data_IF_907548449718
#
_entry.id   IF_907548449718
#
_cell.length_a   1.000
_cell.length_b   1.000
_cell.length_c   1.000
_cell.angle_alpha   90.00
_cell.angle_beta   90.00
_cell.angle_gamma   90.00
#
_symmetry.space_group_name_H-M   'P 1'
#
loop_
_entity.id
_entity.type
_entity.pdbx_description
1 polymer ?
#
# COMPACT_ATOMS: atom_id res chain seq x y z
N UNK A 1 6.11 69.07 26.54
CA UNK A 1 6.07 67.71 26.49
C UNK A 1 6.52 66.45 27.19
N UNK A 2 5.16 65.95 27.95
CA UNK A 2 5.84 65.81 29.26
C UNK A 2 4.61 64.28 29.13
N UNK A 3 5.71 63.05 30.10
CA UNK A 3 4.90 61.94 29.80
C UNK A 3 3.79 60.98 30.74
N UNK A 4 2.86 60.85 30.29
CA UNK A 4 2.00 59.78 30.87
C UNK A 4 2.56 58.26 30.71
N UNK A 5 2.56 58.12 32.46
CA UNK A 5 2.73 57.06 32.86
C UNK A 5 1.70 56.25 33.13
N UNK A 6 0.84 54.97 32.27
CA UNK A 6 0.46 53.99 32.74
C UNK A 6 0.74 53.05 33.06
N UNK A 7 0.19 52.40 34.67
CA UNK A 7 0.59 51.30 35.35
C UNK A 7 -0.62 50.43 35.06
N UNK A 8 -0.52 50.00 34.53
CA UNK A 8 -1.39 48.42 34.37
C UNK A 8 -1.23 48.26 36.11
N UNK A 9 -2.54 48.03 36.88
CA UNK A 9 -2.91 46.76 38.24
C UNK A 9 -3.30 45.78 37.74
N UNK A 10 -2.42 44.50 37.84
CA UNK A 10 -2.99 43.79 38.31
C UNK A 10 -4.07 43.50 39.27
N UNK A 11 -4.96 43.09 38.96
CA UNK A 11 -5.82 42.67 40.31
C UNK A 11 -7.43 41.92 39.74
N UNK A 12 -6.41 40.59 39.65
CA UNK A 12 -8.15 39.44 39.45
C UNK A 12 -7.48 38.17 40.41
N UNK A 13 -8.41 38.56 41.58
CA UNK A 13 -8.45 37.55 42.61
C UNK A 13 -9.28 36.21 41.73
N UNK A 14 -8.35 34.89 41.46
CA UNK A 14 -9.06 33.53 41.14
C UNK A 14 -10.04 32.96 41.87
N UNK A 15 -11.24 32.57 41.75
CA UNK A 15 -12.56 32.16 42.44
C UNK A 15 -12.12 30.65 42.94
N UNK A 16 -12.40 30.99 44.33
CA UNK A 16 -12.06 29.53 44.95
C UNK A 16 -13.41 29.01 45.46
N UNK A 17 -14.34 28.65 44.43
CA UNK A 17 -15.46 27.74 44.79
C UNK A 17 -15.56 26.55 43.69
N UNK A 18 -16.48 25.84 44.43
CA UNK A 18 -16.78 24.25 43.92
C UNK A 18 -16.97 24.64 42.44
N UNK A 19 -17.68 25.65 41.82
CA UNK A 19 -17.63 26.08 40.66
C UNK A 19 -17.20 26.60 39.57
N UNK A 20 -15.94 26.92 40.16
CA UNK A 20 -14.63 27.24 39.12
C UNK A 20 -14.11 26.21 38.83
N UNK A 21 -13.61 25.07 40.06
CA UNK A 21 -13.15 24.01 39.74
C UNK A 21 -14.34 23.36 38.92
N UNK A 22 -15.51 22.93 38.55
CA UNK A 22 -16.31 22.35 37.53
C UNK A 22 -15.61 22.79 36.44
N UNK A 23 -15.68 24.20 35.84
CA UNK A 23 -15.21 24.85 34.91
C UNK A 23 -13.94 24.89 34.49
N UNK A 24 -13.05 24.57 35.24
CA UNK A 24 -11.68 24.23 35.00
C UNK A 24 -11.85 23.29 34.56
N UNK A 25 -12.50 21.94 35.26
CA UNK A 25 -11.99 20.58 34.45
C UNK A 25 -13.16 20.46 33.19
N UNK A 26 -14.17 21.45 33.34
CA UNK A 26 -14.73 21.24 32.12
C UNK A 26 -13.96 21.85 30.92
N UNK A 27 -13.45 22.71 30.87
CA UNK A 27 -12.57 23.39 29.57
C UNK A 27 -11.43 22.58 29.48
N UNK A 28 -10.91 22.08 30.18
CA UNK A 28 -9.59 20.92 30.28
C UNK A 28 -10.39 19.53 29.66
N UNK A 29 -11.52 19.09 29.50
CA UNK A 29 -11.58 18.31 29.12
C UNK A 29 -12.01 18.46 27.77
N UNK A 30 -12.93 19.43 27.29
CA UNK A 30 -13.15 20.34 26.06
C UNK A 30 -11.88 20.63 25.39
N UNK A 31 -10.81 20.79 26.33
CA UNK A 31 -9.45 21.06 25.58
C UNK A 31 -8.77 19.53 25.35
N UNK A 32 -8.91 18.78 25.85
CA UNK A 32 -8.25 17.64 25.39
C UNK A 32 -9.16 16.59 24.70
N UNK A 33 -10.07 16.96 24.42
CA UNK A 33 -11.29 16.44 23.04
C UNK A 33 -11.02 17.04 22.32
N UNK A 34 -10.39 18.69 22.19
CA UNK A 34 -9.96 19.23 20.69
C UNK A 34 -8.96 18.97 20.43
N UNK A 35 -8.09 18.25 21.34
CA UNK A 35 -6.50 17.82 21.05
C UNK A 35 -6.68 16.60 20.26
N UNK A 36 -7.55 15.34 21.26
CA UNK A 36 -7.95 14.54 20.75
C UNK A 36 -8.37 14.54 18.90
N UNK A 37 -9.39 15.34 18.97
CA UNK A 37 -10.32 15.79 17.46
C UNK A 37 -8.83 15.98 16.51
N UNK A 38 -7.87 17.11 16.72
CA UNK A 38 -7.04 17.56 15.94
C UNK A 38 -5.52 16.04 16.13
N UNK A 39 -5.24 15.22 16.79
CA UNK A 39 -5.03 14.40 17.03
C UNK A 39 -5.13 12.83 16.30
N UNK A 40 -6.63 12.78 16.00
CA UNK A 40 -7.23 12.28 15.33
C UNK A 40 -7.37 12.13 13.82
N UNK A 41 -6.89 13.77 13.28
CA UNK A 41 -7.29 14.32 11.96
C UNK A 41 -5.62 14.61 11.64
N UNK A 42 -4.73 14.18 12.07
CA UNK A 42 -3.21 13.81 11.86
C UNK A 42 -2.80 12.58 11.45
N UNK A 43 -3.45 11.53 11.23
CA UNK A 43 -3.57 10.55 10.72
C UNK A 43 -3.46 10.08 9.42
N UNK A 44 -3.78 11.33 8.22
CA UNK A 44 -3.57 10.75 6.73
C UNK A 44 -3.62 12.18 6.06
N UNK A 45 -2.15 12.10 5.44
CA UNK A 45 -1.95 12.37 4.15
C UNK A 45 -2.06 13.85 3.69
N UNK A 46 -1.96 14.59 4.15
CA UNK A 46 -1.54 16.29 4.05
C UNK A 46 -0.52 17.06 2.86
N UNK A 47 0.77 16.30 3.52
CA UNK A 47 1.88 16.74 3.61
C UNK A 47 2.47 16.36 2.53
N UNK A 48 2.43 14.54 1.58
CA UNK A 48 2.92 14.12 0.33
C UNK A 48 3.14 15.49 -0.92
N UNK A 49 4.14 14.80 -1.21
CA UNK A 49 4.29 15.60 -2.51
C UNK A 49 3.55 14.88 -3.81
N UNK A 50 2.46 15.55 -4.16
CA UNK A 50 1.55 15.28 -5.06
C UNK A 50 1.37 16.06 -6.28
N UNK A 51 1.72 15.31 -7.59
CA UNK A 51 1.66 16.16 -9.21
C UNK A 51 0.17 16.06 -9.66
N UNK A 52 -0.35 16.83 -10.07
CA UNK A 52 -1.40 16.88 -10.75
C UNK A 52 -1.36 15.58 -11.75
N UNK A 53 -3.13 14.73 -11.64
CA UNK A 53 -3.35 14.07 -12.78
C UNK A 53 -3.62 14.97 -13.81
N UNK A 54 -3.42 14.10 -15.06
CA UNK A 54 -3.98 14.23 -16.60
C UNK A 54 -5.51 13.69 -15.67
N UNK A 55 -6.36 14.13 -16.44
CA UNK A 55 -7.61 13.19 -16.47
C UNK A 55 -7.87 11.82 -16.97
N UNK A 56 -6.66 11.25 -17.94
CA UNK A 56 -6.40 10.19 -18.53
C UNK A 56 -5.86 8.97 -17.86
N UNK A 57 -5.86 9.51 -16.17
CA UNK A 57 -5.08 8.61 -15.50
C UNK A 57 -3.80 7.68 -15.25
N UNK A 58 -3.40 8.36 -16.26
CA UNK A 58 -1.65 8.01 -16.44
C UNK A 58 -0.82 9.07 -15.82
N UNK A 59 0.21 8.84 -15.28
CA UNK A 59 1.68 9.89 -15.02
C UNK A 59 2.95 9.32 -15.16
N UNK A 60 3.83 10.16 -15.40
CA UNK A 60 5.30 9.90 -15.98
C UNK A 60 5.84 10.71 -15.02
N UNK A 61 6.58 9.67 -14.21
CA UNK A 61 7.86 9.99 -13.01
C UNK A 61 8.87 10.50 -13.33
N UNK A 62 9.04 11.66 -13.33
CA UNK A 62 10.66 12.36 -13.63
C UNK A 62 11.51 11.14 -13.35
N UNK A 63 12.46 10.85 -14.15
CA UNK A 63 14.17 10.10 -13.24
C UNK A 63 14.25 10.85 -11.86
N UNK A 64 14.67 11.93 -11.61
CA UNK A 64 15.22 12.59 -10.61
C UNK A 64 14.77 12.34 -9.26
N UNK A 65 13.16 12.75 -9.40
CA UNK A 65 12.41 12.15 -8.04
C UNK A 65 12.61 10.66 -7.76
N UNK A 66 12.31 9.94 -8.60
CA UNK A 66 12.63 8.54 -8.86
C UNK A 66 13.98 8.38 -7.64
N UNK A 67 15.10 9.04 -8.70
CA UNK A 67 16.39 8.51 -7.88
C UNK A 67 16.72 9.68 -6.53
N UNK A 68 15.99 10.50 -6.32
CA UNK A 68 15.46 11.15 -5.00
C UNK A 68 15.04 10.24 -3.99
N UNK A 69 13.79 9.91 -4.26
CA UNK A 69 13.45 8.33 -3.20
C UNK A 69 14.29 7.28 -3.36
N UNK A 70 14.80 6.85 -4.29
CA UNK A 70 16.25 5.77 -4.09
C UNK A 70 17.08 5.82 -2.94
N UNK A 71 17.95 7.37 -2.93
CA UNK A 71 18.12 7.70 -2.43
C UNK A 71 18.12 7.52 -0.64
N UNK A 72 16.66 8.41 -0.63
CA UNK A 72 16.29 7.95 0.56
C UNK A 72 15.76 6.76 1.33
N UNK A 73 15.58 5.97 0.59
CA UNK A 73 15.17 4.46 0.99
C UNK A 73 16.47 3.72 1.41
N UNK A 74 17.47 3.97 0.59
CA UNK A 74 18.84 3.51 0.65
C UNK A 74 19.44 3.73 2.12
N UNK A 75 19.39 5.10 2.80
CA UNK A 75 19.27 5.24 3.87
C UNK A 75 19.25 4.62 5.13
N UNK A 76 18.03 3.83 5.15
CA UNK A 76 17.15 2.94 6.16
C UNK A 76 16.87 1.70 5.72
N UNK A 77 17.49 1.06 4.36
CA UNK A 77 17.28 -0.44 4.31
C UNK A 77 19.02 -0.60 3.83
N UNK A 78 18.74 -2.04 4.23
CA UNK A 78 20.21 -2.83 3.99
C UNK A 78 20.22 -3.22 2.91
N UNK A 79 20.78 -3.10 1.44
CA UNK A 79 20.63 -3.68 0.36
C UNK A 79 21.41 -5.09 0.03
N UNK A 80 20.62 -6.24 0.09
CA UNK A 80 21.72 -7.45 0.19
C UNK A 80 22.31 -7.85 -1.34
N UNK A 81 23.72 -8.44 -1.41
CA UNK A 81 23.78 -9.26 -2.70
C UNK A 81 22.74 -10.07 -3.30
N UNK A 82 22.23 -9.66 -4.44
CA UNK A 82 20.83 -10.14 -4.86
C UNK A 82 20.87 -11.75 -5.35
N UNK A 83 20.38 -12.50 -4.64
CA UNK A 83 20.64 -14.00 -4.68
C UNK A 83 19.45 -14.30 -5.62
N UNK A 84 18.99 -14.44 -6.61
CA UNK A 84 18.34 -14.79 -7.53
C UNK A 84 17.41 -15.70 -6.44
N UNK A 85 16.17 -16.22 -6.68
CA UNK A 85 15.73 -17.13 -5.89
C UNK A 85 16.35 -18.64 -7.09
N UNK A 86 16.39 -19.78 -6.07
CA UNK A 86 16.97 -20.56 -6.68
C UNK A 86 15.73 -21.59 -7.25
N UNK A 87 16.73 -21.96 -8.64
CA UNK A 87 15.84 -22.70 -9.44
C UNK A 87 15.19 -23.65 -8.66
N UNK A 88 13.95 -24.06 -9.09
CA UNK A 88 12.85 -24.82 -8.59
C UNK A 88 13.54 -26.23 -8.68
N UNK A 89 14.10 -26.93 -7.53
CA UNK A 89 14.27 -28.27 -7.98
C UNK A 89 13.00 -29.19 -8.37
N UNK A 90 13.46 -29.72 -9.45
CA UNK A 90 12.85 -30.92 -10.24
C UNK A 90 11.93 -32.00 -9.31
N UNK A 91 10.40 -31.75 -9.09
CA UNK A 91 9.48 -32.47 -9.15
C UNK A 91 7.83 -31.85 -8.81
N UNK A 92 7.23 -32.71 -9.65
CA UNK A 92 5.78 -33.27 -9.49
C UNK A 92 5.92 -33.55 -8.01
N UNK A 93 5.01 -32.20 -7.16
CA UNK A 93 3.88 -32.29 -6.55
C UNK A 93 2.86 -31.44 -6.45
N UNK A 94 1.90 -31.83 -7.14
CA UNK A 94 0.81 -31.28 -6.96
C UNK A 94 0.09 -31.07 -5.79
N UNK A 95 0.68 -29.79 -4.87
CA UNK A 95 0.44 -29.93 -3.73
C UNK A 95 -1.00 -28.95 -3.51
N UNK A 96 -1.96 -29.87 -2.81
CA UNK A 96 -3.38 -29.03 -2.47
C UNK A 96 -3.08 -27.75 -2.08
N UNK A 97 -4.11 -26.38 -2.39
CA UNK A 97 -3.94 -25.47 -1.64
C UNK A 97 -3.83 -25.32 -0.01
N UNK A 98 -2.69 -24.95 0.50
CA UNK A 98 -2.96 -24.28 1.59
C UNK A 98 -4.84 -24.73 2.10
N UNK A 99 -5.15 -24.92 3.46
CA UNK A 99 -6.24 -25.23 4.08
C UNK A 99 -6.40 -23.49 4.79
N UNK A 100 -7.98 -23.35 4.87
CA UNK A 100 -7.95 -21.46 5.60
C UNK A 100 -7.16 -21.48 6.94
N UNK A 101 -6.68 -20.43 7.11
CA UNK A 101 -6.22 -19.90 8.40
C UNK A 101 -7.00 -20.45 9.78
N UNK A 102 -6.44 -20.97 10.90
CA UNK A 102 -7.54 -20.64 12.02
C UNK A 102 -6.38 -20.60 13.20
N UNK A 103 -7.05 -19.59 13.92
CA UNK A 103 -8.10 -18.64 13.21
C UNK A 103 -8.46 -18.19 11.99
N UNK A 104 -9.69 -17.19 11.48
CA UNK A 104 -9.24 -16.59 10.64
C UNK A 104 -9.19 -15.26 10.37
N UNK A 105 -7.52 -15.31 10.53
CA UNK A 105 -6.65 -14.12 11.01
C UNK A 105 -6.00 -14.31 10.33
N UNK A 106 -4.99 -12.80 9.96
CA UNK A 106 -3.44 -12.93 9.45
C UNK A 106 -2.85 -13.03 10.60
N UNK A 107 -1.83 -13.89 10.28
CA UNK A 107 -0.35 -14.08 11.15
C UNK A 107 1.10 -13.65 10.90
N UNK A 108 1.97 -13.57 11.57
CA UNK A 108 3.07 -13.07 10.42
C UNK A 108 3.49 -14.49 9.50
N UNK A 109 4.29 -13.66 8.41
CA UNK A 109 4.39 -14.55 7.16
C UNK A 109 6.02 -14.52 6.97
N UNK A 110 6.68 -16.06 6.14
CA UNK A 110 7.51 -15.21 5.55
C UNK A 110 7.48 -14.59 4.19
N UNK A 111 8.07 -13.75 3.62
CA UNK A 111 8.37 -12.69 2.98
C UNK A 111 8.16 -13.34 1.86
N UNK A 112 7.60 -12.96 0.93
CA UNK A 112 7.61 -13.48 -0.81
C UNK A 112 8.43 -12.38 -1.27
N UNK A 113 9.34 -13.18 -2.72
CA UNK A 113 10.57 -12.46 -3.30
C UNK A 113 9.94 -11.22 -4.40
N UNK A 114 8.50 -11.62 -4.74
CA UNK A 114 7.78 -10.62 -5.80
C UNK A 114 6.98 -9.74 -4.61
N UNK A 115 6.60 -9.35 -3.42
CA UNK A 115 5.65 -8.75 -2.86
C UNK A 115 6.46 -7.96 -1.80
N UNK A 116 6.05 -6.49 -1.43
CA UNK A 116 6.78 -5.61 -0.33
C UNK A 116 6.33 -4.43 -0.37
N UNK A 117 5.96 -3.94 0.88
CA UNK A 117 6.39 -2.75 1.04
C UNK A 117 6.61 -1.37 -0.15
N UNK A 118 5.19 -0.96 -0.13
CA UNK A 118 5.22 0.64 -1.00
C UNK A 118 5.52 1.86 -0.03
N UNK A 119 6.58 2.19 0.02
CA UNK A 119 7.54 3.79 0.73
C UNK A 119 6.49 4.85 0.26
N UNK A 120 6.89 5.59 1.34
CA UNK A 120 6.29 6.94 0.89
C UNK A 120 7.34 7.99 1.59
N UNK A 121 8.95 8.34 0.72
CA UNK A 121 9.71 8.71 1.23
C UNK A 121 10.23 10.11 1.18
N UNK A 122 8.26 11.13 0.54
CA UNK A 122 8.62 12.83 1.32
C UNK A 122 8.29 13.56 2.78
N UNK A 123 7.80 12.19 3.22
CA UNK A 123 7.30 12.74 4.73
C UNK A 123 8.23 12.87 5.86
N UNK A 124 9.76 12.77 5.42
CA UNK A 124 11.10 12.74 6.37
C UNK A 124 12.05 11.63 6.40
N UNK A 125 11.32 10.02 6.96
CA UNK A 125 11.99 9.32 7.27
C UNK A 125 10.92 8.23 6.48
N UNK A 126 11.45 7.66 5.39
CA UNK A 126 10.41 6.64 4.56
C UNK A 126 9.97 5.86 5.50
N UNK A 127 8.96 5.78 5.80
CA UNK A 127 7.89 4.79 5.94
C UNK A 127 6.87 3.57 5.10
N UNK A 128 6.40 2.98 5.43
CA UNK A 128 5.39 1.84 4.89
C UNK A 128 4.29 2.63 4.67
N UNK A 129 3.11 2.70 3.24
CA UNK A 129 2.55 3.39 3.04
C UNK A 129 1.06 2.42 2.34
N UNK A 130 1.57 1.33 1.72
CA UNK A 130 1.29 0.51 0.95
C UNK A 130 1.87 -0.73 0.90
N UNK A 131 1.32 -2.07 0.54
CA UNK A 131 1.91 -3.11 -0.43
C UNK A 131 1.74 -3.15 -1.96
N UNK A 132 2.74 -3.38 -2.42
CA UNK A 132 2.59 -4.04 -3.92
C UNK A 132 3.41 -5.63 -4.51
N UNK A 133 3.16 -5.89 -5.54
CA UNK A 133 3.56 -6.98 -6.17
C UNK A 133 4.79 -6.98 -7.19
N UNK A 134 4.99 -7.34 -7.55
CA UNK A 134 5.80 -8.00 -9.07
C UNK A 134 4.70 -8.89 -10.12
N UNK A 135 4.08 -8.33 -11.29
CA UNK A 135 3.59 -8.87 -11.70
C UNK A 135 3.81 -9.41 -13.30
N UNK A 136 3.80 -10.60 -13.91
CA UNK A 136 4.27 -10.65 -14.99
C UNK A 136 4.20 -9.67 -16.21
N UNK A 137 5.08 -9.36 -16.76
CA UNK A 137 4.90 -8.17 -17.66
C UNK A 137 5.67 -8.59 -19.42
N UNK A 138 5.53 -8.51 -20.45
CA UNK A 138 6.42 -8.44 -21.54
C UNK A 138 7.53 -7.48 -21.22
N UNK A 139 7.86 -6.67 -20.46
CA UNK A 139 9.35 -5.82 -20.10
C UNK A 139 9.95 -6.18 -18.77
N UNK A 140 9.10 -7.34 -17.88
CA UNK A 140 9.23 -7.34 -16.36
C UNK A 140 9.75 -6.34 -15.83
N UNK A 141 8.77 -5.31 -15.65
CA UNK A 141 9.06 -4.11 -15.17
C UNK A 141 7.68 -3.54 -14.28
N UNK A 142 6.90 -4.62 -14.36
CA UNK A 142 5.65 -3.97 -14.02
C UNK A 142 5.27 -4.75 -12.63
N UNK A 143 4.91 -3.09 -11.24
CA UNK A 143 4.34 -3.91 -10.36
C UNK A 143 2.17 -3.59 -10.20
N UNK A 144 1.95 -4.27 -9.37
CA UNK A 144 0.19 -3.74 -9.45
C UNK A 144 0.61 -3.56 -7.56
N UNK A 145 -0.77 -2.49 -7.14
CA UNK A 145 -0.90 -2.41 -5.98
C UNK A 145 -2.24 -1.25 -6.30
N UNK A 146 -2.89 -1.13 -5.05
CA UNK A 146 -4.24 -0.20 -5.13
C UNK A 146 -4.18 1.57 -6.09
N UNK A 147 -5.30 1.71 -6.22
CA UNK A 147 -4.94 3.35 -6.75
C UNK A 147 -5.49 4.14 -5.82
N UNK A 148 -5.61 3.71 -4.34
CA UNK A 148 -5.59 4.94 -3.30
C UNK A 148 -4.19 4.91 -2.90
N UNK A 149 -3.25 3.83 -2.92
CA UNK A 149 -1.64 3.98 -2.41
C UNK A 149 -0.99 5.09 -3.30
N UNK A 150 -1.38 5.29 -4.86
CA UNK A 150 -0.56 6.07 -5.72
C UNK A 150 -1.33 7.16 -6.08
N UNK A 151 -2.74 7.19 -5.98
CA UNK A 151 -3.39 8.12 -6.32
C UNK A 151 -4.28 8.78 -5.14
N UNK A 152 -4.52 9.89 -4.50
CA UNK A 152 -5.66 10.91 -3.70
C UNK A 152 -5.42 12.30 -4.05
N UNK A 153 -6.70 12.85 -4.60
CA UNK A 153 -6.73 13.84 -5.63
C UNK A 153 -5.28 14.52 -6.52
N UNK A 154 -3.71 13.98 -6.54
CA UNK A 154 -3.30 13.71 -7.54
C UNK A 154 -2.22 12.83 -7.32
N UNK A 155 -1.13 12.17 -8.10
CA UNK A 155 -0.31 11.10 -8.37
C UNK A 155 0.87 11.80 -6.84
N UNK A 156 1.29 10.40 -6.08
CA UNK A 156 2.27 10.00 -5.48
C UNK A 156 3.72 10.16 -6.55
N UNK A 157 4.62 11.66 -5.79
CA UNK A 157 6.29 11.75 -6.29
C UNK A 157 6.87 10.51 -5.67
N UNK A 158 6.53 10.51 -4.75
CA UNK A 158 7.59 9.73 -3.56
C UNK A 158 7.43 8.60 -2.86
N UNK A 159 7.43 7.14 -4.05
CA UNK A 159 7.30 6.31 -4.12
C UNK A 159 8.53 5.32 -4.11
N UNK A 160 8.97 4.18 -3.48
CA UNK A 160 9.82 3.51 -3.35
C UNK A 160 9.22 1.71 -2.91
N UNK A 161 9.37 0.98 -3.95
CA UNK A 161 8.90 -0.05 -3.56
C UNK A 161 10.38 -1.64 -3.46
N UNK A 162 10.13 -2.02 -2.24
CA UNK A 162 11.34 -3.00 -1.83
C UNK A 162 10.61 -4.79 -1.73
N UNK A 163 10.91 -4.84 -2.62
CA UNK A 163 10.35 -6.61 -3.10
C UNK A 163 11.32 -7.28 -2.02
N UNK A 164 10.27 -8.39 -0.90
CA UNK A 164 10.94 -9.19 -0.45
C UNK A 164 11.54 -8.50 1.12
N UNK A 165 10.95 -7.32 1.29
CA UNK A 165 11.51 -6.67 2.75
C UNK A 165 11.78 -7.76 3.59
N UNK A 166 12.26 -7.26 4.66
CA UNK A 166 12.14 -7.89 6.09
C UNK A 166 12.94 -7.58 7.26
N UNK A 167 12.82 -7.14 7.89
CA UNK A 167 13.79 -6.73 9.13
C UNK A 167 14.79 -5.50 8.69
N UNK A 168 14.15 -4.13 8.09
CA UNK A 168 15.34 -3.73 7.27
C UNK A 168 16.44 -4.09 6.04
N UNK A 169 15.70 -4.77 5.31
CA UNK A 169 16.42 -5.96 4.41
C UNK A 169 15.92 -5.24 3.17
N UNK A 170 16.57 -5.26 2.23
CA UNK A 170 16.09 -4.82 0.78
C UNK A 170 16.80 -5.99 -0.16
N UNK A 171 16.41 -6.89 0.14
CA UNK A 171 17.33 -8.29 -0.84
C UNK A 171 17.41 -8.45 -1.86
N UNK A 172 16.21 -7.74 -2.75
CA UNK A 172 15.55 -7.46 -4.06
C UNK A 172 16.00 -5.75 -4.06
N UNK A 173 16.36 -5.13 -3.60
CA UNK A 173 16.92 -4.10 -3.66
C UNK A 173 15.69 -2.94 -3.72
N UNK A 174 16.42 -1.53 -4.06
CA UNK A 174 14.85 -0.80 -4.13
C UNK A 174 14.41 -0.49 -5.44
N UNK A 175 13.40 -0.12 -5.54
CA UNK A 175 12.70 0.14 -7.26
C UNK A 175 11.73 1.04 -6.95
N UNK A 176 11.85 2.37 -8.04
CA UNK A 176 11.44 3.26 -7.96
C UNK A 176 10.61 3.74 -9.52
N UNK A 177 8.73 3.84 -9.33
CA UNK A 177 8.07 4.33 -10.39
C UNK A 177 8.88 4.67 -11.54
N UNK A 178 8.64 4.59 -12.93
CA UNK A 178 8.85 5.38 -13.94
C UNK A 178 7.36 5.67 -15.01
N UNK A 179 6.27 5.44 -14.59
CA UNK A 179 5.08 5.58 -14.31
C UNK A 179 4.53 5.24 -13.69
N UNK A 180 2.80 5.84 -13.85
CA UNK A 180 2.01 5.10 -13.01
C UNK A 180 0.42 5.15 -14.02
N UNK A 181 -0.21 4.36 -13.46
CA UNK A 181 -1.51 4.28 -14.55
C UNK A 181 -2.11 3.57 -13.49
N UNK A 182 -3.20 4.50 -13.45
CA UNK A 182 -4.86 3.89 -12.86
C UNK A 182 -6.18 4.66 -13.68
N UNK A 183 -7.05 3.69 -13.30
CA UNK A 183 -8.59 4.04 -14.29
C UNK A 183 -9.08 6.01 -14.05
N UNK A 184 -8.92 6.40 -15.42
CA UNK A 184 -9.73 7.72 -15.31
C UNK A 184 -10.84 7.65 -14.13
N UNK A 185 -11.54 6.74 -14.00
CA UNK A 185 -13.09 6.16 -13.01
C UNK A 185 -12.48 6.53 -11.44
N UNK A 186 -11.20 6.14 -11.43
CA UNK A 186 -10.55 6.60 -10.19
C UNK A 186 -9.73 7.64 -9.79
N UNK A 187 -9.34 8.11 -10.69
CA UNK A 187 -8.86 9.73 -10.71
C UNK A 187 -10.16 10.91 -10.40
N UNK A 188 -10.77 10.37 -10.93
CA UNK A 188 -12.68 10.90 -11.04
C UNK A 188 -13.05 11.47 -9.89
N UNK A 189 -13.43 10.23 -9.49
CA UNK A 189 -14.46 9.76 -8.56
C UNK A 189 -14.18 9.01 -7.26
N UNK A 190 -12.63 8.61 -7.48
CA UNK A 190 -12.17 7.52 -6.84
C UNK A 190 -13.66 6.71 -6.62
N UNK A 191 -14.01 5.54 -7.49
CA UNK A 191 -14.62 4.84 -7.54
C UNK A 191 -14.29 3.21 -7.44
N UNK A 192 -14.37 2.39 -6.28
CA UNK A 192 -13.82 1.25 -5.49
C UNK A 192 -14.00 0.17 -6.44
N UNK A 193 -14.68 0.37 -7.54
CA UNK A 193 -14.73 -1.23 -8.37
C UNK A 193 -13.50 -0.59 -9.54
N UNK A 194 -12.43 0.40 -9.35
CA UNK A 194 -11.58 1.07 -10.26
C UNK A 194 -10.21 1.53 -9.36
N UNK A 195 -10.28 0.39 -8.31
CA UNK A 195 -8.86 0.61 -7.02
C UNK A 195 -8.20 -0.11 -7.43
N UNK A 196 -7.10 0.16 -8.73
CA UNK A 196 -6.24 -0.63 -8.96
C UNK A 196 -5.23 0.05 -9.61
N UNK A 197 -3.92 0.17 -9.37
CA UNK A 197 -2.39 0.84 -9.98
C UNK A 197 -1.87 -0.04 -10.63
N UNK A 198 -1.13 -0.05 -11.52
CA UNK A 198 0.04 -0.45 -12.39
C UNK A 198 0.96 0.24 -12.15
N UNK A 199 2.71 0.16 -12.09
CA UNK A 199 3.59 0.94 -12.10
C UNK A 199 4.43 0.04 -12.98
N UNK A 200 5.07 1.08 -13.90
CA UNK A 200 5.94 -0.05 -14.61
C UNK A 200 7.74 1.07 -13.05
N UNK A 201 8.61 -0.14 -12.88
CA UNK A 201 9.83 0.32 -12.09
C UNK A 201 11.35 0.26 -12.46
N UNK A 202 11.51 0.87 -12.33
CA UNK A 202 12.96 0.91 -12.87
C UNK A 202 14.31 0.62 -11.01
N UNK A 203 15.01 -0.39 -10.97
CA UNK A 203 16.17 -0.27 -10.62
C UNK A 203 17.08 1.29 -10.24
N UNK A 204 17.07 1.86 -9.06
CA UNK A 204 18.03 3.66 -9.36
C UNK A 204 19.12 2.71 -9.64
N UNK A 205 20.06 2.95 -10.63
CA UNK A 205 21.68 2.86 -11.78
C UNK A 205 21.52 1.64 -12.35
N UNK A 206 20.41 0.70 -12.36
CA UNK A 206 20.46 -0.55 -12.78
C UNK A 206 19.38 -0.83 -14.04
N UNK A 207 19.73 -1.68 -15.13
CA UNK A 207 18.74 -1.70 -16.09
C UNK A 207 18.17 -3.19 -16.25
N UNK A 208 18.54 -3.85 -15.01
CA UNK A 208 17.52 -5.22 -14.80
C UNK A 208 16.31 -5.55 -14.37
N UNK A 209 15.40 -5.87 -15.09
CA UNK A 209 14.02 -5.94 -15.15
C UNK A 209 13.84 -6.39 -13.52
N UNK A 210 13.00 -5.81 -12.81
CA UNK A 210 12.40 -6.63 -11.22
C UNK A 210 12.15 -7.87 -11.40
N UNK A 211 11.08 -8.64 -12.51
CA UNK A 211 11.12 -10.10 -12.48
C UNK A 211 12.52 -10.74 -12.47
N UNK A 212 13.29 -10.67 -13.31
CA UNK A 212 14.37 -11.08 -13.61
C UNK A 212 14.73 -11.49 -11.49
N UNK A 213 15.16 -10.45 -11.25
CA UNK A 213 15.39 -10.84 -9.67
C UNK A 213 14.33 -11.67 -8.44
N UNK A 214 13.51 -11.11 -8.73
CA UNK A 214 12.23 -11.86 -7.55
C UNK A 214 11.21 -12.51 -8.36
N UNK A 215 11.09 -12.58 -9.73
CA UNK A 215 10.33 -13.37 -10.34
C UNK A 215 9.15 -12.54 -10.35
N UNK A 216 8.22 -13.56 -10.77
CA UNK A 216 6.80 -12.49 -10.79
C UNK A 216 5.26 -13.29 -10.59
N UNK A 217 4.28 -12.41 -10.42
CA UNK A 217 2.91 -12.92 -10.18
C UNK A 217 2.01 -12.92 -11.24
N UNK A 218 1.71 -14.16 -12.12
CA UNK A 218 1.08 -14.65 -13.10
C UNK A 218 -0.32 -13.84 -12.63
N UNK A 219 -0.68 -12.85 -13.68
CA UNK A 219 -2.11 -12.40 -13.43
C UNK A 219 -3.55 -13.03 -14.13
N UNK A 220 -4.45 -12.81 -13.55
CA UNK A 220 -6.05 -13.73 -14.44
C UNK A 220 -6.57 -12.63 -14.10
N UNK A 221 -7.51 -12.62 -15.37
CA UNK A 221 -8.72 -11.67 -15.06
C UNK A 221 -10.08 -12.84 -15.43
N UNK A 222 -10.89 -12.00 -15.37
CA UNK A 222 -12.34 -12.68 -14.72
C UNK A 222 -12.14 -14.00 -13.80
N UNK A 223 -11.39 -13.34 -12.57
CA UNK A 223 -11.36 -15.21 -11.82
C UNK A 223 -12.48 -15.83 -11.67
N UNK A 224 -12.78 -16.70 -11.43
CA UNK A 224 -13.19 -17.61 -10.57
C UNK A 224 -13.13 -17.32 -8.92
N UNK A 225 -15.08 -16.64 -8.56
CA UNK A 225 -15.07 -16.63 -6.69
C UNK A 225 -14.60 -17.95 -6.67
N UNK A 226 -14.58 -18.12 -4.64
CA UNK A 226 -14.72 -18.90 -4.10
C UNK A 226 -13.47 -20.17 -4.05
N UNK A 227 -12.27 -19.30 -4.65
CA UNK A 227 -11.21 -19.84 -4.63
C UNK A 227 -10.20 -19.72 -3.91
N UNK A 228 -9.49 -20.88 -3.02
CA UNK A 228 -8.65 -20.42 -1.92
C UNK A 228 -7.50 -19.92 -2.53
N UNK A 229 -7.40 -18.69 -1.51
CA UNK A 229 -6.58 -17.38 -1.93
C UNK A 229 -5.96 -17.06 -0.75
N UNK A 230 -4.82 -16.60 -1.00
CA UNK A 230 -3.76 -16.30 0.24
C UNK A 230 -3.62 -14.78 0.21
N UNK A 231 -3.86 -13.75 0.92
CA UNK A 231 -3.62 -12.64 0.82
C UNK A 231 -2.32 -12.20 1.98
N UNK A 232 -1.16 -11.34 1.09
CA UNK A 232 -0.06 -11.27 2.00
C UNK A 232 0.17 -9.64 1.62
N UNK A 233 0.62 -8.82 3.06
CA UNK A 233 0.86 -7.49 3.53
C UNK A 233 1.83 -6.93 4.26
N UNK A 234 2.05 -5.98 4.13
CA UNK A 234 2.56 -4.73 5.51
C UNK A 234 2.49 -3.91 5.53
N UNK A 235 1.97 -4.33 7.24
CA UNK A 235 1.42 -3.11 7.70
C UNK A 235 2.18 -2.05 7.96
N UNK A 236 1.53 -0.75 8.03
CA UNK A 236 2.00 0.37 8.75
C UNK A 236 2.74 -0.02 10.54
N UNK A 237 4.10 1.02 10.27
CA UNK A 237 4.88 0.37 11.28
C UNK A 237 5.79 -0.46 11.70
N UNK A 238 5.10 -1.55 10.82
CA UNK A 238 5.65 -3.46 11.50
C UNK A 238 6.76 -3.82 9.73
N UNK A 239 8.10 -4.09 10.50
CA UNK A 239 8.96 -4.91 9.50
C UNK A 239 9.14 -6.34 8.47
N UNK A 240 7.60 -6.31 9.07
CA UNK A 240 7.10 -8.07 8.35
C UNK A 240 6.00 -8.13 7.65
N UNK A 241 5.22 -8.91 6.51
CA UNK A 241 4.17 -8.93 6.19
C UNK A 241 3.68 -9.57 7.07
N UNK A 242 2.23 -9.66 6.99
CA UNK A 242 1.12 -10.51 7.56
C UNK A 242 0.59 -11.33 6.58
N UNK A 243 0.21 -12.37 6.64
CA UNK A 243 -0.58 -13.78 5.57
C UNK A 243 -1.79 -13.69 6.17
N UNK A 244 -2.98 -13.97 5.61
CA UNK A 244 -4.12 -14.91 5.63
C UNK A 244 -4.61 -15.86 4.48
N UNK A 245 -5.24 -16.66 4.73
CA UNK A 245 -5.77 -18.30 3.60
C UNK A 245 -7.07 -17.99 3.57
N UNK A 246 -8.14 -17.59 3.33
CA UNK A 246 -9.06 -18.27 3.01
C UNK A 246 -9.97 -18.41 1.37
N UNK A 247 -10.96 -18.34 1.06
CA UNK A 247 -11.45 -18.72 0.05
C UNK A 247 -11.99 -17.28 -0.23
N UNK A 248 -11.90 -16.42 -1.46
CA UNK A 248 -13.04 -15.26 -1.82
C UNK A 248 -14.31 -16.03 -2.03
N UNK A 249 -15.11 -14.41 -1.35
CA UNK A 249 -16.19 -14.53 -2.46
C UNK A 249 -16.84 -13.56 -2.80
N UNK A 250 -17.88 -13.50 -3.81
CA UNK A 250 -18.50 -12.26 -4.50
C UNK A 250 -18.92 -11.66 -3.68
N UNK A 251 -18.99 -10.33 -4.34
CA UNK A 251 -19.47 -9.37 -3.16
C UNK A 251 -20.37 -8.29 -5.05
N UNK A 252 -21.26 -8.16 -4.93
CA UNK A 252 -21.73 -7.55 -6.21
C UNK A 252 -21.13 -7.76 -7.49
N UNK A 253 -20.94 -7.03 -8.57
CA UNK A 253 -20.70 -7.36 -9.91
C UNK A 253 -19.29 -7.29 -10.13
N UNK A 254 -18.81 -6.36 -9.22
CA UNK A 254 -17.26 -5.87 -9.55
C UNK A 254 -16.65 -5.67 -7.95
N UNK A 255 -16.70 -6.99 -6.65
CA UNK A 255 -15.83 -6.90 -5.99
C UNK A 255 -15.65 -8.24 -5.56
N UNK A 256 -14.47 -8.64 -4.97
CA UNK A 256 -14.65 -9.80 -3.99
C UNK A 256 -14.38 -9.40 -2.50
N UNK A 257 -14.81 -10.39 -1.57
CA UNK A 257 -14.90 -10.17 -0.47
C UNK A 257 -14.46 -11.32 0.16
N UNK A 258 -12.95 -11.11 0.80
CA UNK A 258 -12.05 -12.13 1.17
C UNK A 258 -12.37 -11.88 2.79
N UNK A 259 -13.08 -12.79 3.52
CA UNK A 259 -13.31 -12.96 5.01
C UNK A 259 -11.87 -13.50 5.82
N UNK A 260 -11.06 -12.43 6.36
CA UNK A 260 -10.41 -12.96 7.27
C UNK A 260 -9.68 -11.56 8.15
N UNK A 261 -9.77 -12.06 9.36
CA UNK A 261 -9.45 -10.23 10.14
C UNK A 261 -7.84 -10.24 10.16
N UNK A 262 -7.78 -8.88 10.77
CA UNK A 262 -6.04 -8.67 11.11
C UNK A 262 -5.29 -8.13 9.70
N UNK A 263 -5.65 -7.91 8.57
CA UNK A 263 -5.18 -7.32 7.70
C UNK A 263 -5.06 -5.65 8.07
N UNK A 264 -4.38 -5.05 8.69
CA UNK A 264 -4.62 -3.72 8.85
C UNK A 264 -3.81 -2.23 8.16
N UNK A 265 -4.05 -1.22 8.44
CA UNK A 265 -3.56 -0.56 7.21
C UNK A 265 -2.34 -0.89 7.05
N UNK A 266 -2.13 0.07 5.55
CA UNK A 266 -0.46 -0.54 5.12
C UNK A 266 -1.03 -1.97 4.33
N UNK A 267 -1.33 -2.76 4.48
CA UNK A 267 -1.99 -4.26 3.88
C UNK A 267 -3.02 -3.47 2.24
N UNK A 268 -3.17 -2.71 2.60
CA UNK A 268 -3.52 -1.71 0.84
C UNK A 268 -2.86 -2.47 -0.06
N UNK A 269 -3.17 -3.04 -1.38
CA UNK A 269 -2.34 -3.35 -2.50
C UNK A 269 -1.52 -4.55 -2.65
N UNK A 270 -2.09 -5.20 -1.56
CA UNK A 270 -1.45 -6.73 -0.93
C UNK A 270 -2.06 -7.45 -2.10
N UNK A 271 -1.20 -8.24 -2.56
CA UNK A 271 -2.05 -9.41 -3.99
C UNK A 271 -2.91 -10.40 -2.97
N UNK A 272 -4.01 -10.69 -3.79
CA UNK A 272 -5.46 -11.99 -3.64
C UNK A 272 -4.37 -12.71 -4.73
N UNK A 273 -3.21 -13.98 -3.82
CA UNK A 273 -2.70 -14.92 -4.71
C UNK A 273 -3.73 -16.13 -4.30
N UNK A 274 -4.03 -17.01 -5.60
CA UNK A 274 -4.42 -18.20 -5.83
C UNK A 274 -3.51 -19.41 -6.51
N UNK A 275 -3.46 -20.56 -6.41
CA UNK A 275 -2.34 -21.37 -6.95
C UNK A 275 -0.61 -21.13 -6.48
N UNK A 276 -0.20 -20.50 -4.98
CA UNK A 276 0.74 -20.29 -5.03
C UNK A 276 1.46 -21.45 -4.36
N UNK A 277 2.79 -21.55 -5.53
CA UNK A 277 3.41 -22.46 -5.67
C UNK A 277 4.42 -22.49 -3.90
N UNK A 278 4.57 -23.27 -3.42
CA UNK A 278 5.69 -23.58 -2.26
C UNK A 278 7.22 -23.36 -2.33
N UNK A 279 7.60 -23.79 -3.49
CA UNK A 279 9.13 -23.66 -3.81
C UNK A 279 9.29 -22.41 -4.06
N UNK A 280 8.97 -21.54 -4.56
CA UNK A 280 9.23 -20.16 -5.24
C UNK A 280 8.15 -18.77 -4.41
N UNK A 281 6.93 -18.98 -3.73
CA UNK A 281 6.05 -18.17 -3.39
C UNK A 281 5.33 -17.94 -3.93
N UNK A 282 5.54 -17.81 -5.46
CA UNK A 282 4.47 -17.32 -6.76
C UNK A 282 3.50 -17.93 -7.11
N UNK A 283 2.43 -17.08 -7.04
CA UNK A 283 0.92 -17.77 -7.22
C UNK A 283 0.41 -17.13 -8.79
N UNK A 284 -0.95 -16.88 -8.77
CA UNK A 284 -1.53 -16.26 -9.81
C UNK A 284 -2.48 -14.62 -8.83
N UNK A 285 -1.90 -13.93 -9.39
CA UNK A 285 -3.05 -12.64 -8.79
C UNK A 285 -4.52 -12.48 -9.56
N UNK A 286 -4.90 -12.37 -8.61
CA UNK A 286 -6.63 -12.37 -9.01
C UNK A 286 -7.34 -11.56 -8.50
N UNK A 287 -6.84 -10.06 -7.31
CA UNK A 287 -7.33 -8.92 -7.03
C UNK A 287 -6.05 -8.92 -6.12
N UNK A 288 -6.23 -7.24 -5.64
CA UNK A 288 -5.43 -6.54 -4.59
C UNK A 288 -5.99 -5.99 -3.72
N UNK A 289 -5.59 -5.88 -2.08
CA UNK A 289 -6.60 -5.25 -1.22
C UNK A 289 -6.76 -4.28 -1.32
N UNK A 290 -8.29 -3.96 -1.44
CA UNK A 290 -8.63 -2.21 -1.96
C UNK A 290 -10.28 -2.45 -2.09
N UNK A 291 -10.62 -1.79 -3.17
CA UNK A 291 -11.72 -1.53 -3.45
C UNK A 291 -12.74 -1.40 -2.61
N UNK A 292 -13.99 -1.47 -2.34
CA UNK A 292 -15.08 -1.52 -1.09
C UNK A 292 -14.37 -1.09 -0.03
N UNK A 293 -15.02 -0.09 0.79
CA UNK A 293 -14.45 0.68 1.70
C UNK A 293 -12.71 0.96 1.64
N UNK A 294 -12.34 1.00 0.70
CA UNK A 294 -10.98 1.07 0.55
C UNK A 294 -10.15 0.33 0.89
N UNK A 295 -10.46 -0.89 0.81
CA UNK A 295 -9.96 -2.46 1.59
C UNK A 295 -10.80 -3.32 2.36
N UNK A 296 -11.46 -2.76 3.01
CA UNK A 296 -12.33 -3.31 3.65
C UNK A 296 -12.04 -2.84 5.15
N UNK A 297 -12.74 -3.60 6.47
CA UNK A 297 -13.07 -3.20 8.04
C UNK A 297 -12.87 -4.26 8.09
N UNK A 298 -12.65 -4.37 9.97
CA UNK A 298 -12.17 -5.07 11.26
C UNK A 298 -11.73 -6.84 10.33
N UNK A 299 -13.00 -7.38 10.06
CA UNK A 299 -13.59 -8.32 9.89
C UNK A 299 -12.84 -8.99 8.47
N UNK A 300 -13.66 -8.20 6.93
CA UNK A 300 -13.24 -8.51 5.74
C UNK A 300 -12.09 -7.52 4.85
N UNK A 301 -12.10 -8.39 3.83
CA UNK A 301 -11.11 -7.43 3.06
C UNK A 301 -11.62 -7.65 1.88
N UNK A 302 -11.85 -6.55 1.04
CA UNK A 302 -12.16 -6.37 -0.32
C UNK A 302 -11.42 -6.43 -1.33
N UNK A 303 -11.48 -6.48 -3.07
CA UNK A 303 -10.42 -6.47 -4.35
C UNK A 303 -11.61 -6.01 -5.07
N UNK A 304 -11.15 -4.84 -6.00
CA UNK A 304 -12.01 -4.62 -7.11
C UNK A 304 -11.85 -5.72 -8.10
N UNK A 305 -12.85 -6.09 -8.58
CA UNK A 305 -12.94 -7.94 -9.26
C UNK A 305 -12.39 -7.32 -10.61
N UNK A 306 -11.22 -8.12 -10.67
CA UNK A 306 -9.89 -8.29 -12.28
C UNK A 306 -10.74 -7.95 -13.78
N UNK A 307 -12.18 -7.55 -13.76
CA UNK A 307 -12.59 -7.54 -15.30
C UNK A 307 -12.14 -7.21 -16.25
N UNK A 308 -12.83 -6.38 -17.21
CA UNK A 308 -12.12 -6.15 -18.62
C UNK A 308 -11.61 -4.59 -18.79
N UNK A 309 -12.09 -3.84 -17.55
CA UNK A 309 -11.49 -2.73 -17.28
C UNK A 309 -9.95 -2.79 -16.75
N UNK A 310 -9.45 -3.78 -15.86
CA UNK A 310 -8.28 -4.24 -15.22
C UNK A 310 -7.50 -4.75 -16.07
N UNK A 311 -8.34 -5.49 -17.00
CA UNK A 311 -7.46 -6.06 -18.57
C UNK A 311 -7.01 -5.15 -19.71
N UNK A 312 -7.95 -3.80 -19.64
CA UNK A 312 -7.47 -2.66 -20.31
C UNK A 312 -6.33 -1.93 -19.53
N UNK A 313 -6.28 -1.55 -18.37
CA UNK A 313 -5.57 -0.90 -17.41
C UNK A 313 -4.22 -1.71 -17.62
N UNK A 314 -4.22 -2.89 -17.67
CA UNK A 314 -2.65 -3.95 -17.35
C UNK A 314 -2.00 -3.34 -18.97
N UNK A 315 -2.95 -3.52 -20.09
CA UNK A 315 -2.49 -4.08 -21.59
C UNK A 315 -2.13 -2.45 -21.58
N UNK A 316 -2.47 -1.20 -20.93
CA UNK A 316 -2.32 0.27 -20.67
C UNK A 316 -0.63 0.14 -20.40
N UNK A 317 -0.46 -0.47 -19.56
CA UNK A 317 0.92 -0.43 -18.80
C UNK A 317 1.64 -1.44 -19.06
N UNK A 318 1.90 -2.00 -19.32
CA UNK A 318 2.25 -2.85 -20.03
C UNK A 318 3.24 -2.60 -21.53
N UNK A 319 2.07 -1.61 -22.24
CA UNK A 319 2.87 -1.11 -23.51
C UNK A 319 2.39 -2.30 -24.83
N UNK A 320 0.93 -2.78 -24.17
CA UNK A 320 0.43 -4.32 -25.23
C UNK A 320 -0.67 -3.67 -25.73
N UNK A 321 -1.28 -4.64 -27.07
CA UNK A 321 -2.74 -4.02 -27.19
C UNK A 321 -3.26 -4.66 -26.52
N UNK A 322 -4.73 -4.25 -26.10
CA UNK A 322 -5.98 -4.63 -25.06
C UNK A 322 -6.93 -5.71 -25.91
#
# INVERSE_FOLDING_TARGET
MDTGSMRVKAGGSLPTGPTALAALVAAVLLGLAAVAFVVADRGAATDAPLSGGAASGHYTAPRELGDKAAEAMRTVVREGGSRAPGAPADRAARTASPPPSDPLEAAPAEPSPAVGPLFYTGQGEPGHGCTASVVHSPRGDLVITAAHCVYQGGFRTDLAFVPGYRDGEAPYGVWVPTSVDISPEWAEDRDPDHDVAFLRVRRAGDGTPVEKVTGAERIRFSPDPDRPTRVIGYPVGDERPLACQNSTERFGRTQLRFPCEGLPNGTSGGPFLTDVDPATGLGTLTGVLGGHDEGGDERNSYSAYFGDHVAKLYARAAGTRA
#
